data_IF_081327319722
#
_entry.id   IF_081327319722
#
_cell.length_a   1.000
_cell.length_b   1.000
_cell.length_c   1.000
_cell.angle_alpha   90.00
_cell.angle_beta   90.00
_cell.angle_gamma   90.00
#
_symmetry.space_group_name_H-M   'P 1'
#
loop_
_entity.id
_entity.type
_entity.pdbx_description
1 polymer ?
#
# COMPACT_ATOMS: atom_id res chain seq x y z
N UNK A 1 33.12 2.15 1.33
CA UNK A 1 32.59 0.70 1.14
C UNK A 1 31.03 1.26 1.07
N UNK A 2 30.59 1.35 -1.11
CA UNK A 2 29.71 1.81 -1.17
C UNK A 2 28.61 0.22 -0.46
N UNK A 3 27.42 1.05 0.26
CA UNK A 3 26.75 0.19 0.77
C UNK A 3 25.61 -0.44 -0.24
N UNK A 4 25.62 -1.37 -0.79
CA UNK A 4 24.57 -1.96 -1.32
C UNK A 4 23.36 -1.73 -0.92
N UNK A 5 22.69 -1.01 -0.79
CA UNK A 5 20.86 -0.88 -0.40
C UNK A 5 20.16 -2.43 -0.71
N UNK A 6 19.93 -3.44 0.48
CA UNK A 6 19.25 -4.29 -0.51
C UNK A 6 17.83 -4.07 -0.97
N UNK A 7 17.98 -4.01 -2.53
CA UNK A 7 16.79 -3.94 -2.98
C UNK A 7 15.45 -4.23 -2.64
N UNK A 8 15.09 -5.76 -2.10
CA UNK A 8 14.30 -6.64 -1.64
C UNK A 8 13.95 -5.58 -0.57
N UNK A 9 15.01 -5.12 0.51
CA UNK A 9 14.20 -4.43 1.96
C UNK A 9 13.62 -3.01 1.22
N UNK A 10 14.06 -2.36 0.54
CA UNK A 10 13.13 -1.31 0.11
C UNK A 10 12.05 -1.44 -0.94
N UNK A 11 11.69 -2.34 -1.38
CA UNK A 11 10.09 -2.84 -1.56
C UNK A 11 9.33 -3.22 -0.50
N UNK A 12 10.06 -3.94 0.25
CA UNK A 12 9.35 -4.14 1.67
C UNK A 12 9.08 -3.20 2.20
N UNK A 13 9.54 -2.07 2.58
CA UNK A 13 8.94 -1.06 3.16
C UNK A 13 8.36 0.02 2.30
N UNK A 14 8.01 -0.08 1.08
CA UNK A 14 6.97 0.24 0.29
C UNK A 14 5.53 -0.27 0.13
N UNK A 15 5.85 -1.28 0.51
CA UNK A 15 4.47 -2.31 0.46
C UNK A 15 4.06 -2.33 1.93
N UNK A 16 4.70 -1.87 2.92
CA UNK A 16 4.32 -2.05 3.91
C UNK A 16 3.09 -1.55 4.86
N UNK A 17 2.92 0.36 3.75
CA UNK A 17 2.00 1.24 4.39
C UNK A 17 0.66 0.87 3.85
N UNK A 18 0.84 -0.27 2.58
CA UNK A 18 -0.30 -0.76 2.21
C UNK A 18 -1.37 -2.00 3.27
N UNK A 19 -0.38 -2.64 3.51
CA UNK A 19 -0.41 -3.75 4.18
C UNK A 19 -1.22 -3.08 5.80
N UNK A 20 -0.80 -2.02 6.24
CA UNK A 20 -1.02 -1.52 7.23
C UNK A 20 -2.61 -0.58 7.45
N UNK A 21 -2.48 -0.03 6.08
CA UNK A 21 -3.67 0.53 5.88
C UNK A 21 -5.03 0.10 5.86
N UNK A 22 -5.13 -1.70 5.59
CA UNK A 22 -5.58 -2.01 5.53
C UNK A 22 -5.84 -3.05 7.08
N UNK A 23 -4.98 -3.56 7.60
CA UNK A 23 -5.60 -3.09 9.07
C UNK A 23 -6.06 -2.03 9.92
N UNK A 24 -5.35 -1.12 10.16
CA UNK A 24 -6.14 0.30 9.81
C UNK A 24 -7.63 0.13 9.99
N UNK A 25 -7.86 0.03 8.71
CA UNK A 25 -10.04 -0.26 8.43
C UNK A 25 -10.00 -1.45 9.21
N UNK A 26 -9.62 -2.54 9.46
CA UNK A 26 -10.27 -3.66 9.64
C UNK A 26 -10.76 -3.22 11.74
N UNK A 27 -9.57 -2.17 11.76
CA UNK A 27 -9.81 -1.66 13.19
C UNK A 27 -10.63 -1.02 13.99
N UNK A 28 -11.13 0.19 12.28
CA UNK A 28 -12.21 0.72 12.41
C UNK A 28 -13.43 0.53 12.44
N UNK A 29 -13.76 -0.79 11.64
CA UNK A 29 -14.99 -1.17 11.65
C UNK A 29 -15.42 -2.33 12.71
N UNK A 30 -14.31 -2.85 13.75
CA UNK A 30 -14.53 -3.48 14.83
C UNK A 30 -14.68 -2.54 16.03
N UNK A 31 -14.19 -1.52 16.04
CA UNK A 31 -14.27 -0.57 17.08
C UNK A 31 -16.03 -0.40 16.90
N UNK A 32 -16.74 -0.16 15.96
CA UNK A 32 -17.81 0.85 15.33
C UNK A 32 -18.91 -0.80 16.14
N UNK A 33 -18.16 -1.95 16.14
CA UNK A 33 -19.26 -2.92 16.69
C UNK A 33 -19.02 -3.05 18.03
N UNK A 34 -18.20 -3.09 18.67
CA UNK A 34 -17.45 -3.38 20.18
C UNK A 34 -17.27 -1.84 20.81
N UNK A 35 -17.73 -1.40 21.74
CA UNK A 35 -17.55 0.62 22.40
C UNK A 35 -16.48 -0.49 22.99
N UNK A 36 -16.47 -1.50 23.70
CA UNK A 36 -16.02 -1.85 25.08
C UNK A 36 -14.05 -1.55 25.23
N UNK A 37 -13.81 -1.93 23.85
CA UNK A 37 -12.23 -2.20 23.48
C UNK A 37 -11.68 -0.72 22.84
N UNK A 38 -12.69 0.06 22.39
CA UNK A 38 -12.12 1.04 21.56
C UNK A 38 -11.33 1.93 22.18
N UNK A 39 -10.51 2.34 23.19
CA UNK A 39 -9.55 2.50 23.42
C UNK A 39 -8.34 2.13 23.75
N UNK A 40 -8.22 0.47 23.84
CA UNK A 40 -7.30 -0.06 23.46
C UNK A 40 -6.86 -0.16 21.39
N UNK A 41 -8.12 -0.39 21.01
CA UNK A 41 -7.80 -0.05 19.49
C UNK A 41 -7.64 0.85 18.73
N UNK A 42 -7.92 2.29 19.41
CA UNK A 42 -7.64 3.78 19.12
C UNK A 42 -5.77 3.91 19.43
N UNK A 43 -5.27 3.17 20.86
CA UNK A 43 -4.22 3.24 20.82
C UNK A 43 -3.18 2.51 19.53
N UNK A 44 -4.03 1.43 19.40
CA UNK A 44 -3.53 0.33 18.31
C UNK A 44 -3.26 1.26 16.85
N UNK A 45 -4.42 2.22 16.26
CA UNK A 45 -4.60 2.78 15.34
C UNK A 45 -3.63 4.14 15.11
N UNK A 46 -3.34 4.97 16.54
CA UNK A 46 -2.11 5.94 16.42
C UNK A 46 -0.53 5.08 16.10
N UNK A 47 -0.82 3.68 16.81
CA UNK A 47 0.76 3.25 16.56
C UNK A 47 1.08 2.81 14.63
N UNK A 48 0.08 2.73 14.57
CA UNK A 48 0.01 2.26 12.84
C UNK A 48 0.25 3.17 11.86
N UNK A 49 -0.19 4.27 12.45
CA UNK A 49 0.04 5.80 11.87
C UNK A 49 1.20 6.35 11.69
N UNK A 50 1.54 6.29 13.21
CA UNK A 50 3.16 6.29 13.72
C UNK A 50 3.95 5.87 12.56
N UNK A 51 3.96 4.57 12.14
CA UNK A 51 4.91 3.63 12.04
C UNK A 51 4.90 3.58 10.63
N UNK A 52 3.44 4.32 10.17
CA UNK A 52 3.87 4.56 8.18
C UNK A 52 4.45 5.83 8.37
N UNK A 53 3.91 6.68 8.91
CA UNK A 53 5.07 7.62 8.68
C UNK A 53 6.33 7.60 8.86
N UNK A 54 7.06 6.87 10.06
CA UNK A 54 8.23 6.33 10.02
C UNK A 54 8.97 5.63 9.05
N UNK A 55 7.88 4.93 8.21
CA UNK A 55 8.07 4.01 6.67
C UNK A 55 8.68 5.22 5.78
N UNK A 56 7.79 6.17 5.74
CA UNK A 56 7.63 7.03 4.46
C UNK A 56 8.61 7.95 4.54
N UNK A 57 9.15 8.43 5.82
CA UNK A 57 10.32 9.20 6.53
C UNK A 57 11.75 8.24 5.58
N UNK A 58 11.33 6.78 6.30
CA UNK A 58 13.01 6.02 5.77
C UNK A 58 13.17 6.47 4.43
N UNK A 59 11.87 5.71 3.53
CA UNK A 59 11.91 6.07 2.02
C UNK A 59 12.35 6.76 2.02
N UNK A 60 11.97 8.46 2.16
CA UNK A 60 12.64 9.72 1.63
C UNK A 60 14.04 9.82 1.82
N UNK A 61 14.51 9.61 3.13
CA UNK A 61 15.71 9.74 3.40
C UNK A 61 17.09 9.11 2.84
N UNK A 62 16.50 7.87 2.15
CA UNK A 62 17.36 6.91 1.50
C UNK A 62 17.03 6.87 0.16
N UNK A 63 15.85 8.21 -0.07
CA UNK A 63 15.71 8.16 -1.62
C UNK A 63 16.93 8.73 -2.69
N UNK A 64 17.72 9.33 -2.11
CA UNK A 64 18.71 10.11 -2.61
C UNK A 64 20.65 8.85 -2.81
N UNK A 65 19.94 7.76 -2.04
CA UNK A 65 21.25 6.94 -2.33
C UNK A 65 20.57 5.79 -3.08
N UNK A 66 19.40 5.70 -3.97
CA UNK A 66 18.88 4.98 -4.68
C UNK A 66 19.14 5.26 -6.06
N UNK A 67 19.48 4.14 -6.44
CA UNK A 67 20.32 4.30 -7.93
C UNK A 67 19.33 4.99 -8.99
N UNK A 68 19.78 5.86 -10.24
CA UNK A 68 19.59 6.27 -10.82
C UNK A 68 18.33 5.80 -12.16
N UNK A 69 19.10 4.32 -11.96
CA UNK A 69 18.26 3.22 -12.61
C UNK A 69 16.97 2.31 -11.91
N UNK A 70 17.28 2.56 -10.54
CA UNK A 70 15.95 1.79 -9.91
C UNK A 70 14.74 3.00 -9.90
N UNK A 71 14.95 4.47 -9.98
CA UNK A 71 14.25 5.66 -10.11
C UNK A 71 13.32 5.48 -11.12
N UNK A 72 14.01 4.84 -12.32
CA UNK A 72 13.20 4.69 -13.70
C UNK A 72 12.05 3.33 -13.90
N UNK A 73 13.02 2.35 -13.40
CA UNK A 73 12.22 1.41 -12.83
C UNK A 73 10.82 1.45 -12.17
N UNK A 74 11.17 2.35 -11.11
CA UNK A 74 10.09 2.62 -10.22
C UNK A 74 9.24 3.28 -10.74
N UNK A 75 9.43 4.47 -11.84
CA UNK A 75 8.27 5.19 -12.21
C UNK A 75 7.49 4.55 -13.62
N UNK A 76 8.38 3.44 -13.96
CA UNK A 76 7.58 2.71 -15.41
C UNK A 76 6.70 1.91 -14.71
N UNK A 77 7.07 1.20 -13.92
CA UNK A 77 5.82 0.44 -12.48
C UNK A 77 4.50 1.45 -11.98
N UNK A 78 4.88 2.55 -11.59
CA UNK A 78 4.04 3.11 -10.66
C UNK A 78 3.16 3.50 -11.81
N UNK A 79 3.67 3.74 -13.15
CA UNK A 79 2.66 4.20 -14.10
C UNK A 79 1.79 3.01 -14.26
N UNK A 80 2.40 1.88 -14.83
CA UNK A 80 1.66 0.57 -15.03
C UNK A 80 0.67 0.12 -13.89
N UNK A 81 1.07 0.78 -12.72
CA UNK A 81 0.42 0.25 -11.47
C UNK A 81 -0.76 1.60 -11.18
N UNK A 82 -0.58 2.67 -12.06
CA UNK A 82 -1.45 3.72 -12.23
C UNK A 82 -2.61 3.68 -13.15
N UNK A 83 -2.19 3.06 -13.97
CA UNK A 83 -3.04 2.27 -15.18
C UNK A 83 -4.16 1.27 -14.51
N UNK A 84 -3.65 0.38 -14.08
CA UNK A 84 -4.40 -0.78 -13.36
C UNK A 84 -5.16 -0.39 -12.24
N UNK A 85 -4.84 0.91 -11.37
CA UNK A 85 -5.82 1.07 -10.43
C UNK A 85 -6.87 1.90 -10.53
N UNK A 86 -6.48 2.85 -11.94
CA UNK A 86 -7.99 3.35 -12.19
C UNK A 86 -8.88 2.81 -13.07
N UNK A 87 -8.77 1.45 -13.66
CA UNK A 87 -9.62 0.47 -14.18
C UNK A 87 -10.28 -0.07 -12.78
N UNK A 88 -9.07 -0.54 -11.79
CA UNK A 88 -9.99 -1.01 -10.63
C UNK A 88 -11.02 -0.18 -9.73
N UNK A 89 -10.50 1.14 -10.08
CA UNK A 89 -11.67 1.92 -9.34
C UNK A 89 -12.44 2.82 -10.14
N UNK A 90 -12.59 2.29 -11.45
CA UNK A 90 -13.77 2.47 -12.20
C UNK A 90 -14.68 1.36 -12.11
N UNK A 91 -14.00 -0.09 -11.90
CA UNK A 91 -15.22 -0.88 -11.43
C UNK A 91 -15.73 -0.73 -10.04
N UNK A 92 -14.65 -0.71 -9.42
CA UNK A 92 -15.69 -0.33 -7.85
C UNK A 92 -17.05 0.85 -7.52
N UNK A 93 -16.77 2.22 -8.24
CA UNK A 93 -17.52 3.27 -8.49
C UNK A 93 -18.56 2.95 -9.18
N UNK A 94 -18.41 1.75 -9.99
CA UNK A 94 -19.56 1.28 -11.13
C UNK A 94 -20.55 0.04 -10.43
N UNK A 95 -19.99 -0.63 -9.68
CA UNK A 95 -20.60 -1.36 -8.65
C UNK A 95 -21.10 -0.99 -7.59
N UNK A 96 -20.97 0.33 -6.81
CA UNK A 96 -20.98 1.31 -5.85
C UNK A 96 -22.07 1.85 -6.13
N UNK A 97 -22.38 2.01 -7.12
CA UNK A 97 -23.91 2.91 -7.94
C UNK A 97 -24.54 1.93 -8.35
N UNK A 98 -24.49 0.93 -8.62
CA UNK A 98 -25.52 0.23 -9.02
C UNK A 98 -26.06 -0.75 -7.83
N UNK A 99 -24.93 -1.02 -6.90
CA UNK A 99 -25.64 -2.34 -5.38
C UNK A 99 -26.19 -1.69 -4.32
N UNK A 100 -26.03 -0.08 -4.46
CA UNK A 100 -26.78 0.74 -3.70
C UNK A 100 -26.20 0.19 -2.31
N UNK A 101 -24.73 -0.07 -2.00
CA UNK A 101 -23.62 -1.02 -1.11
C UNK A 101 -23.60 -0.08 -0.15
N UNK A 102 -23.96 -1.20 1.09
CA UNK A 102 -23.91 -0.23 2.38
C UNK A 102 -22.20 0.67 2.84
N UNK A 103 -21.88 1.40 3.63
CA UNK A 103 -20.58 2.18 3.48
C UNK A 103 -19.26 1.05 3.96
N UNK A 104 -20.04 0.17 4.90
CA UNK A 104 -19.12 -0.65 5.04
C UNK A 104 -18.31 -1.87 4.52
N UNK A 105 -19.53 -2.16 3.58
CA UNK A 105 -19.33 -3.08 2.20
C UNK A 105 -17.97 -2.10 1.05
N UNK A 106 -18.32 -0.73 1.12
CA UNK A 106 -17.54 -0.42 0.09
C UNK A 106 -16.29 0.15 1.01
N UNK A 107 -15.94 0.20 1.66
CA UNK A 107 -14.76 0.04 2.31
C UNK A 107 -14.21 -0.83 2.27
N UNK A 108 -14.64 -2.27 2.58
CA UNK A 108 -13.75 -2.89 2.23
C UNK A 108 -13.44 -3.57 1.11
N UNK A 109 -14.38 -2.93 -0.03
CA UNK A 109 -13.80 -3.33 -1.41
C UNK A 109 -12.75 -2.36 -1.79
N UNK A 110 -12.71 -1.15 -0.99
CA UNK A 110 -12.06 -0.09 -1.57
C UNK A 110 -10.44 -0.69 -0.80
N UNK A 111 -10.37 -1.14 0.67
CA UNK A 111 -9.30 -2.15 1.67
C UNK A 111 -8.84 -2.82 0.70
N UNK A 112 -9.67 -4.13 0.27
CA UNK A 112 -8.92 -4.99 -0.75
C UNK A 112 -8.60 -4.70 -1.97
N UNK A 113 -9.29 -3.82 -3.16
CA UNK A 113 -8.42 -3.00 -4.15
C UNK A 113 -6.95 -2.57 -3.98
N UNK A 114 -6.86 -1.97 -2.71
CA UNK A 114 -5.85 -1.13 -2.33
C UNK A 114 -4.80 -2.70 -1.96
N UNK A 115 -5.16 -3.43 -1.03
CA UNK A 115 -3.92 -4.23 -0.75
C UNK A 115 -3.61 -5.22 -2.22
N UNK A 116 -4.60 -5.45 -3.02
CA UNK A 116 -4.66 -6.47 -4.48
C UNK A 116 -3.60 -5.18 -5.29
N UNK A 117 -3.74 -4.16 -5.45
CA UNK A 117 -2.89 -3.04 -6.18
C UNK A 117 -1.39 -3.38 -5.29
N UNK A 118 -0.96 -2.81 -3.91
CA UNK A 118 0.10 -3.41 -3.87
C UNK A 118 0.77 -4.44 -4.10
N UNK A 119 -0.06 -5.71 -3.98
CA UNK A 119 0.33 -7.19 -4.53
C UNK A 119 0.74 -6.93 -5.83
N UNK A 120 -0.12 -6.12 -6.24
CA UNK A 120 0.50 -6.22 -7.93
C UNK A 120 1.85 -5.76 -8.21
N UNK A 121 1.88 -4.45 -7.70
CA UNK A 121 3.11 -3.76 -7.71
C UNK A 121 4.33 -4.65 -7.35
N UNK A 122 4.06 -4.94 -6.31
CA UNK A 122 5.55 -5.80 -5.74
C UNK A 122 5.26 -6.67 -6.99
N UNK A 123 4.60 -7.87 -7.40
CA UNK A 123 4.82 -8.67 -8.62
C UNK A 123 5.57 -8.47 -9.76
N UNK A 124 4.99 -6.72 -10.06
CA UNK A 124 5.35 -6.26 -11.46
C UNK A 124 6.49 -5.71 -11.08
N UNK A 125 7.36 -5.31 -10.12
CA UNK A 125 8.85 -4.85 -9.55
C UNK A 125 9.35 -6.22 -9.68
N UNK A 126 8.93 -7.39 -9.18
CA UNK A 126 10.07 -8.51 -9.00
C UNK A 126 10.14 -9.24 -10.45
N UNK A 127 9.32 -8.43 -11.46
CA UNK A 127 9.10 -9.25 -12.71
C UNK A 127 10.15 -8.18 -13.60
N UNK A 128 9.94 -7.33 -13.40
CA UNK A 128 11.08 -6.53 -13.63
C UNK A 128 12.39 -6.53 -13.04
N UNK A 129 13.00 -6.27 -12.02
CA UNK A 129 13.94 -7.21 -11.37
C UNK A 129 14.79 -8.39 -11.79
N UNK A 130 13.94 -9.55 -12.23
CA UNK A 130 14.49 -10.63 -12.74
C UNK A 130 14.59 -10.84 -14.40
N UNK A 131 13.83 -9.18 -15.09
CA UNK A 131 14.20 -9.81 -16.00
C UNK A 131 15.40 -8.20 -16.82
N UNK A 132 15.28 -7.45 -15.95
CA UNK A 132 16.25 -6.54 -15.72
C UNK A 132 17.62 -6.83 -15.13
N UNK A 133 18.01 -8.72 -15.29
CA UNK A 133 19.14 -8.85 -15.43
C UNK A 133 20.50 -8.37 -16.00
N UNK A 134 20.64 -7.15 -16.37
CA UNK A 134 21.76 -6.83 -16.10
C UNK A 134 22.47 -5.20 -15.76
#
# INVERSE_FOLDING_TARGET
MKKKINLKIWMIVNIMPALFLLLFYWINVKIKHNLTYALTYTLLQYIILVFMGVSLYFVKKNRDIVDEYTKKILGMVDTICFKLSYVIFGFLLLSCLLIGASPIFIGYEIAGALCLLSVVHSIIFCVLDSRGIQ
#
